data_IF_295052962826
#
_entry.id   IF_295052962826
#
_cell.length_a   1.000
_cell.length_b   1.000
_cell.length_c   1.000
_cell.angle_alpha   90.00
_cell.angle_beta   90.00
_cell.angle_gamma   90.00
#
_symmetry.space_group_name_H-M   'P 1'
#
loop_
_entity.id
_entity.type
_entity.pdbx_description
1 polymer ?
#
# COMPACT_ATOMS: atom_id res chain seq x y z
N UNK A 1 -5.77 24.69 13.35
CA UNK A 1 -4.72 23.87 13.78
C UNK A 1 -3.78 24.19 13.44
N UNK A 2 -2.93 23.47 14.72
CA UNK A 2 -1.09 23.75 15.20
C UNK A 2 -0.19 23.85 13.65
N UNK A 3 -0.96 22.72 12.87
CA UNK A 3 0.16 22.04 12.04
C UNK A 3 -1.02 21.66 10.97
N UNK A 4 -0.40 21.95 9.51
CA UNK A 4 -0.75 21.78 8.30
C UNK A 4 -0.33 20.36 7.60
N UNK A 5 -1.15 19.74 8.10
CA UNK A 5 -0.98 17.82 7.88
C UNK A 5 -2.07 16.72 7.32
N UNK A 6 -2.04 16.32 6.70
CA UNK A 6 -3.01 15.61 6.27
C UNK A 6 -3.60 14.30 7.50
N UNK A 7 -4.16 14.22 8.44
CA UNK A 7 -4.20 13.02 9.20
C UNK A 7 -4.93 11.58 8.41
N UNK A 8 -4.36 10.80 8.68
CA UNK A 8 -4.57 9.31 8.48
C UNK A 8 -4.72 8.43 9.55
N UNK A 9 -6.07 7.58 9.52
CA UNK A 9 -6.28 7.08 10.52
C UNK A 9 -5.99 5.55 10.07
N UNK A 10 -6.12 4.59 11.28
CA UNK A 10 -5.79 3.09 10.59
C UNK A 10 -6.34 2.14 11.72
N UNK A 11 -7.37 1.79 11.96
CA UNK A 11 -8.40 1.22 13.46
C UNK A 11 -9.01 -0.30 13.03
N UNK A 12 -8.38 -0.70 11.27
CA UNK A 12 -8.97 -1.80 11.23
C UNK A 12 -10.40 -1.81 10.80
N UNK A 13 -10.97 -2.93 10.81
CA UNK A 13 -12.76 -3.21 10.65
C UNK A 13 -13.36 -1.79 11.82
N UNK A 14 -13.98 -0.89 11.38
CA UNK A 14 -15.07 -0.19 12.24
C UNK A 14 -16.05 0.31 11.73
N UNK A 15 -17.10 0.49 12.14
CA UNK A 15 -18.55 0.77 12.02
C UNK A 15 -18.34 2.10 10.96
N UNK A 16 -19.64 2.26 10.79
CA UNK A 16 -19.71 3.50 9.60
C UNK A 16 -19.89 4.81 10.92
N UNK A 17 -20.18 4.49 12.41
CA UNK A 17 -20.47 5.32 13.73
C UNK A 17 -19.18 6.00 13.59
N UNK A 18 -18.21 5.20 13.94
CA UNK A 18 -16.82 5.20 14.12
C UNK A 18 -15.80 6.17 12.69
N UNK A 19 -16.65 5.61 11.45
CA UNK A 19 -15.68 6.38 10.53
C UNK A 19 -16.42 7.54 10.57
N UNK A 20 -17.67 8.38 10.86
CA UNK A 20 -18.22 9.68 11.21
C UNK A 20 -17.55 10.36 12.14
N UNK A 21 -17.53 9.66 13.56
CA UNK A 21 -16.46 10.12 14.45
C UNK A 21 -14.89 10.57 14.25
N UNK A 22 -14.15 9.67 13.39
CA UNK A 22 -12.54 10.03 12.75
C UNK A 22 -13.24 11.14 11.99
N UNK A 23 -13.80 11.53 10.93
CA UNK A 23 -14.12 12.57 10.41
C UNK A 23 -14.40 13.89 10.62
N UNK A 24 -14.95 13.54 11.76
CA UNK A 24 -15.88 15.17 12.34
C UNK A 24 -14.39 15.23 13.37
N UNK A 25 -13.61 14.61 13.69
CA UNK A 25 -12.43 14.89 14.47
C UNK A 25 -11.39 15.59 13.42
N UNK A 26 -11.37 15.33 11.89
CA UNK A 26 -10.53 15.89 11.23
C UNK A 26 -9.46 14.91 10.77
N UNK A 27 -9.95 13.83 10.76
CA UNK A 27 -9.33 12.88 10.06
C UNK A 27 -9.86 12.58 8.30
N UNK A 28 -8.78 12.70 7.13
CA UNK A 28 -9.27 12.77 6.39
C UNK A 28 -8.74 11.63 5.05
N UNK A 29 -8.26 10.61 5.49
CA UNK A 29 -7.95 9.51 4.98
C UNK A 29 -8.14 8.41 5.49
N UNK A 30 -8.33 7.62 5.34
CA UNK A 30 -8.57 6.27 5.99
C UNK A 30 -7.63 4.37 5.34
N UNK A 31 -7.28 4.50 6.65
CA UNK A 31 -6.00 3.20 5.75
C UNK A 31 -6.25 1.76 6.17
N UNK A 32 -6.20 1.25 5.03
CA UNK A 32 -7.28 -0.20 5.53
C UNK A 32 -7.07 -0.98 4.03
N UNK A 33 -5.58 -2.42 4.05
CA UNK A 33 -5.40 -2.60 3.18
C UNK A 33 -6.45 -3.83 2.92
N UNK A 34 -6.44 -4.61 1.39
CA UNK A 34 -6.44 -5.56 1.23
C UNK A 34 -6.35 -6.77 1.39
N UNK A 35 -4.68 -6.20 1.14
CA UNK A 35 -3.50 -7.32 1.53
C UNK A 35 -3.45 -8.03 0.57
N UNK A 36 -4.16 -8.96 -0.41
CA UNK A 36 -4.16 -9.39 -1.23
C UNK A 36 -5.57 -9.82 -1.99
N UNK A 37 -5.44 -10.44 -3.31
CA UNK A 37 -6.36 -11.15 -4.04
C UNK A 37 -7.46 -11.47 -3.34
N UNK A 38 -8.87 -11.71 -3.64
CA UNK A 38 -9.93 -12.28 -3.02
C UNK A 38 -9.71 -13.70 -2.94
N UNK A 39 -8.94 -14.44 -3.92
CA UNK A 39 -8.66 -15.81 -4.18
C UNK A 39 -7.23 -15.91 -3.02
N UNK A 40 -6.84 -15.54 -2.99
CA UNK A 40 -5.25 -15.99 -2.46
C UNK A 40 -5.71 -15.26 -0.52
N UNK A 41 -6.70 -14.60 -0.45
CA UNK A 41 -7.18 -13.81 0.76
C UNK A 41 -7.48 -14.94 2.29
N UNK A 42 -8.02 -16.33 2.21
CA UNK A 42 -8.46 -17.34 3.07
C UNK A 42 -6.52 -17.74 3.16
N UNK A 43 -5.78 -17.78 3.15
CA UNK A 43 -4.39 -18.29 2.69
C UNK A 43 -3.61 -17.45 3.64
N UNK A 44 -3.92 -16.28 3.75
CA UNK A 44 -3.33 -15.18 4.42
C UNK A 44 -4.06 -14.81 5.67
N UNK A 45 -4.92 -14.53 5.90
CA UNK A 45 -6.38 -14.09 7.14
C UNK A 45 -7.43 -15.40 7.43
N UNK A 46 -7.52 -15.57 8.29
CA UNK A 46 -8.45 -16.55 8.98
C UNK A 46 -9.43 -15.60 9.79
N UNK A 47 -8.93 -14.41 10.16
CA UNK A 47 -10.01 -13.77 11.31
C UNK A 47 -11.39 -12.99 10.90
N UNK A 48 -11.02 -12.61 9.39
CA UNK A 48 -12.17 -12.01 9.09
C UNK A 48 -12.03 -12.11 7.27
N UNK A 49 -13.10 -11.77 6.65
CA UNK A 49 -13.45 -12.13 5.42
C UNK A 49 -12.89 -10.82 4.48
N UNK A 50 -12.40 -11.24 3.34
CA UNK A 50 -12.07 -10.32 1.75
C UNK A 50 -13.28 -9.29 1.67
N UNK A 51 -14.62 -9.80 1.65
CA UNK A 51 -15.37 -9.20 1.94
C UNK A 51 -16.08 -7.98 3.25
N UNK A 52 -15.04 -8.14 4.29
CA UNK A 52 -15.71 -7.50 5.09
C UNK A 52 -14.28 -6.47 5.03
N UNK A 53 -13.13 -6.47 4.69
CA UNK A 53 -12.33 -5.14 3.41
C UNK A 53 -12.86 -4.74 2.72
N UNK A 54 -13.13 -5.04 2.09
CA UNK A 54 -13.95 -4.32 0.66
C UNK A 54 -15.68 -3.61 1.29
N UNK A 55 -15.93 -3.98 2.29
CA UNK A 55 -17.46 -3.21 2.94
C UNK A 55 -16.57 -1.83 3.42
N UNK A 56 -15.61 -2.28 4.68
CA UNK A 56 -14.92 -1.23 5.06
C UNK A 56 -14.33 -0.11 4.43
N UNK A 57 -13.55 -0.62 3.20
CA UNK A 57 -13.13 0.99 2.19
C UNK A 57 -14.62 1.47 1.57
N UNK A 58 -15.54 1.08 1.17
CA UNK A 58 -16.85 1.08 0.80
C UNK A 58 -17.22 2.36 1.46
N UNK A 59 -17.51 1.71 3.05
CA UNK A 59 -18.09 2.42 4.04
C UNK A 59 -17.23 4.37 4.59
N UNK A 60 -15.92 3.56 4.48
CA UNK A 60 -14.94 4.84 4.50
C UNK A 60 -15.58 5.66 3.42
N UNK A 61 -15.68 5.53 2.04
CA UNK A 61 -15.81 6.21 0.68
C UNK A 61 -17.15 7.04 0.93
N UNK A 62 -18.02 6.31 1.56
CA UNK A 62 -19.30 6.87 1.76
C UNK A 62 -19.84 8.23 2.82
N UNK A 63 -18.77 7.59 3.97
CA UNK A 63 -18.61 8.79 4.79
C UNK A 63 -17.97 9.75 4.30
N UNK A 64 -17.26 10.04 2.81
CA UNK A 64 -16.59 10.91 2.37
C UNK A 64 -14.88 11.08 3.34
N UNK A 65 -14.13 10.18 3.52
CA UNK A 65 -12.62 9.99 3.62
C UNK A 65 -12.49 9.35 2.27
N UNK A 66 -11.13 9.93 2.33
CA UNK A 66 -10.40 8.95 1.49
C UNK A 66 -9.77 8.06 1.68
N UNK A 67 -9.37 6.97 0.86
CA UNK A 67 -9.12 5.67 1.06
C UNK A 67 -7.80 5.29 0.81
N UNK A 68 -6.65 5.20 1.87
CA UNK A 68 -5.58 4.28 0.99
C UNK A 68 -5.56 2.57 1.82
N UNK A 69 -5.51 2.00 0.45
CA UNK A 69 -5.33 0.78 0.71
C UNK A 69 -4.52 -0.07 -1.12
N UNK A 70 -3.99 -0.87 -0.14
CA UNK A 70 -3.20 -1.39 -1.05
C UNK A 70 -2.74 -3.44 -0.14
N UNK A 71 -1.85 -3.78 -0.46
CA UNK A 71 -1.48 -5.04 -0.02
C UNK A 71 0.28 -5.29 0.13
N UNK A 72 0.34 -6.78 0.09
CA UNK A 72 1.90 -6.99 0.40
C UNK A 72 1.96 -7.98 -0.61
N UNK A 73 2.73 -7.86 -1.80
CA UNK A 73 3.07 -8.90 -2.50
C UNK A 73 4.46 -9.93 -2.11
N UNK A 74 4.64 -11.32 -2.79
CA UNK A 74 5.68 -12.00 -1.95
C UNK A 74 4.85 -13.18 -1.13
N UNK A 75 3.81 -13.29 -0.61
CA UNK A 75 3.25 -13.70 0.07
C UNK A 75 2.73 -15.16 -0.06
N UNK A 76 3.28 -16.06 -1.49
CA UNK A 76 2.69 -16.76 -2.08
C UNK A 76 1.53 -16.72 -3.39
N UNK A 77 1.07 -15.55 -3.02
CA UNK A 77 0.65 -15.05 -4.48
C UNK A 77 0.90 -15.46 -5.90
N UNK A 78 0.16 -15.95 -6.64
CA UNK A 78 0.30 -15.46 -8.43
C UNK A 78 0.22 -14.17 -8.71
N UNK A 79 1.23 -13.93 -9.88
CA UNK A 79 0.86 -12.59 -10.56
C UNK A 79 -0.50 -12.45 -10.91
N UNK A 80 -1.54 -13.36 -11.26
CA UNK A 80 -2.93 -13.42 -11.75
C UNK A 80 -3.82 -12.58 -10.64
N UNK A 81 -3.34 -13.16 -9.16
CA UNK A 81 -3.49 -12.38 -7.68
C UNK A 81 -3.43 -10.91 -7.78
N UNK A 82 -1.90 -10.41 -7.99
CA UNK A 82 -1.25 -9.28 -8.38
C UNK A 82 -2.96 -8.43 -8.91
N UNK A 83 -2.76 -8.61 -10.22
CA UNK A 83 -3.92 -8.02 -11.41
C UNK A 83 -4.83 -8.39 -10.95
N UNK A 84 -5.60 -9.41 -9.93
CA UNK A 84 -6.90 -9.43 -9.32
C UNK A 84 -7.43 -8.30 -8.18
N UNK A 85 -6.09 -8.07 -7.19
CA UNK A 85 -6.14 -6.89 -6.18
C UNK A 85 -6.09 -5.49 -6.97
N UNK A 86 -4.86 -5.36 -7.89
CA UNK A 86 -4.80 -3.75 -9.26
C UNK A 86 -6.37 -3.77 -9.12
N UNK A 87 -7.03 -4.68 -10.28
CA UNK A 87 -8.28 -4.29 -10.63
C UNK A 87 -9.47 -4.14 -9.44
N UNK A 88 -9.53 -4.96 -8.60
CA UNK A 88 -10.10 -4.65 -7.40
C UNK A 88 -10.52 -3.22 -6.60
N UNK A 89 -8.84 -2.45 -6.18
CA UNK A 89 -8.80 -1.46 -6.42
C UNK A 89 -9.33 -0.17 -6.62
N UNK A 90 -9.17 -0.44 -8.26
CA UNK A 90 -9.31 0.82 -9.56
C UNK A 90 -11.24 0.24 -9.52
N UNK A 91 -11.82 -1.15 -9.15
CA UNK A 91 -13.33 -1.28 -8.92
C UNK A 91 -13.74 -0.08 -7.72
N UNK A 92 -12.53 0.02 -6.61
CA UNK A 92 -13.31 0.77 -5.46
C UNK A 92 -12.52 2.34 -5.13
N UNK A 93 -12.23 2.41 -6.34
CA UNK A 93 -11.76 4.10 -6.65
C UNK A 93 -11.01 4.62 -5.20
N UNK A 94 -9.39 3.63 -5.18
CA UNK A 94 -9.20 3.94 -4.38
C UNK A 94 -7.78 4.96 -4.41
N UNK A 95 -7.57 5.91 -3.82
CA UNK A 95 -6.89 7.02 -4.23
C UNK A 95 -5.05 6.71 -4.08
N UNK A 96 -4.91 6.13 -2.76
CA UNK A 96 -3.66 5.90 -2.65
C UNK A 96 -3.50 4.16 -2.23
N UNK A 97 -2.49 3.81 -3.18
CA UNK A 97 -1.93 2.15 -3.28
C UNK A 97 -0.92 1.96 -2.76
N UNK A 98 -0.99 1.42 -1.49
CA UNK A 98 0.95 1.34 -1.00
C UNK A 98 0.91 -0.57 -1.55
N UNK A 99 2.08 -0.58 -2.02
CA UNK A 99 2.85 -1.79 -2.54
C UNK A 99 3.75 -2.02 -1.32
N UNK A 100 3.48 -3.07 -0.76
CA UNK A 100 4.34 -3.85 0.23
C UNK A 100 4.93 -4.97 -0.41
N UNK A 101 6.40 -4.48 -0.17
CA UNK A 101 7.34 -6.38 -0.43
C UNK A 101 7.55 -7.16 0.41
N UNK A 102 7.16 -8.48 0.36
CA UNK A 102 7.69 -9.71 1.64
C UNK A 102 9.36 -9.44 1.61
N UNK A 103 9.39 -9.04 2.82
CA UNK A 103 10.98 -9.63 3.21
C UNK A 103 10.84 -10.72 4.13
N UNK A 104 11.00 -11.78 4.06
CA UNK A 104 10.52 -13.15 4.75
C UNK A 104 11.61 -13.07 5.98
N UNK A 105 10.96 -13.39 7.33
CA UNK A 105 11.67 -13.44 9.09
C UNK A 105 11.96 -14.66 9.21
N UNK A 106 12.68 -15.34 10.08
CA UNK A 106 12.86 -16.73 10.38
C UNK A 106 11.98 -16.39 11.79
N UNK A 107 11.01 -17.45 11.92
CA UNK A 107 10.27 -17.77 13.12
C UNK A 107 8.74 -17.18 12.61
N UNK A 108 8.82 -16.75 11.43
CA UNK A 108 7.55 -16.36 10.75
C UNK A 108 7.08 -17.25 10.10
N UNK A 109 5.76 -17.46 9.46
CA UNK A 109 4.95 -18.31 8.52
C UNK A 109 5.59 -18.02 7.57
N UNK A 110 6.17 -16.97 6.75
CA UNK A 110 6.42 -17.03 5.49
C UNK A 110 8.07 -16.72 5.44
N UNK A 111 8.46 -17.61 6.44
CA UNK A 111 10.19 -17.71 6.53
C UNK A 111 10.94 -18.02 5.46
N UNK A 112 10.31 -19.04 4.90
CA UNK A 112 10.72 -20.11 3.87
C UNK A 112 10.14 -19.52 2.77
N UNK A 113 9.27 -18.45 2.16
CA UNK A 113 9.42 -18.22 0.89
C UNK A 113 10.30 -17.54 0.04
N UNK A 114 10.28 -17.43 -0.89
CA UNK A 114 11.37 -16.77 -1.98
C UNK A 114 11.36 -15.12 -1.51
N UNK A 115 12.94 -14.62 -1.28
CA UNK A 115 12.49 -13.41 -2.10
C UNK A 115 12.07 -12.84 -3.43
N UNK A 116 11.26 -11.53 -3.35
CA UNK A 116 11.17 -10.97 -4.45
C UNK A 116 12.14 -10.51 -5.03
N UNK A 117 12.15 -10.59 -6.62
CA UNK A 117 13.54 -9.79 -7.46
C UNK A 117 13.37 -8.79 -7.42
N UNK A 118 13.69 -7.69 -7.95
CA UNK A 118 13.54 -6.16 -8.09
C UNK A 118 13.04 -5.96 -9.50
N UNK A 119 12.99 -7.37 -10.88
CA UNK A 119 12.35 -7.04 -11.87
C UNK A 119 10.69 -7.75 -11.54
N UNK A 120 10.33 -8.58 -10.61
CA UNK A 120 9.39 -8.61 -9.97
C UNK A 120 8.08 -7.83 -9.42
N UNK A 121 9.04 -7.31 -8.41
CA UNK A 121 8.57 -6.07 -7.96
C UNK A 121 8.08 -4.11 -8.84
N UNK A 122 9.34 -4.26 -10.06
CA UNK A 122 8.81 -3.17 -11.00
C UNK A 122 8.23 -3.72 -12.05
N UNK A 123 7.87 -4.82 -12.77
CA UNK A 123 6.76 -5.29 -13.21
C UNK A 123 4.93 -5.33 -12.41
N UNK A 124 5.29 -5.38 -11.35
CA UNK A 124 4.21 -5.00 -10.44
C UNK A 124 3.57 -3.90 -10.39
N UNK A 125 4.74 -3.18 -9.88
CA UNK A 125 4.19 -1.59 -10.07
C UNK A 125 3.51 -1.34 -11.10
N UNK A 126 4.23 -1.20 -12.29
CA UNK A 126 4.16 -0.64 -14.06
C UNK A 126 2.56 -1.49 -14.30
N UNK A 127 2.35 -2.27 -13.69
CA UNK A 127 0.54 -2.83 -14.01
C UNK A 127 0.09 -2.88 -13.18
N UNK A 128 0.30 -1.71 -11.82
CA UNK A 128 -0.67 -1.26 -11.34
C UNK A 128 -0.76 0.03 -11.78
N UNK A 129 0.19 0.81 -12.29
CA UNK A 129 -0.04 2.53 -12.76
C UNK A 129 -0.78 2.28 -14.19
N UNK A 130 -0.36 0.83 -14.39
CA UNK A 130 -2.02 0.60 -15.57
C UNK A 130 -3.01 0.41 -15.75
N UNK A 131 -3.57 -0.16 -14.51
CA UNK A 131 -4.90 -0.21 -13.99
C UNK A 131 -5.11 0.52 -13.35
N UNK A 132 -4.35 1.59 -12.07
CA UNK A 132 -4.70 2.81 -11.53
C UNK A 132 -4.29 3.80 -12.47
N UNK A 133 -4.71 4.55 -12.99
CA UNK A 133 -3.53 5.48 -13.95
C UNK A 133 -3.61 7.02 -13.04
N UNK A 134 -4.48 6.86 -12.48
CA UNK A 134 -4.59 8.28 -11.30
C UNK A 134 -4.44 7.80 -9.87
N UNK A 135 -4.55 7.04 -9.32
CA UNK A 135 -4.30 6.79 -7.74
C UNK A 135 -2.42 6.93 -7.46
N UNK A 136 -2.29 7.41 -6.05
CA UNK A 136 -1.19 7.57 -5.78
C UNK A 136 -0.26 5.69 -5.70
N UNK A 137 0.72 5.29 -6.63
CA UNK A 137 0.95 4.06 -6.30
C UNK A 137 2.35 4.32 -5.59
N UNK A 138 2.08 4.07 -4.02
CA UNK A 138 2.91 4.15 -3.02
C UNK A 138 4.05 2.81 -2.53
N UNK A 139 5.25 3.63 -2.84
CA UNK A 139 6.57 2.33 -2.22
C UNK A 139 6.34 2.57 -1.07
N UNK A 140 6.39 0.97 -0.20
CA UNK A 140 6.16 1.23 1.25
C UNK A 140 7.46 -0.13 1.64
N UNK A 141 6.70 -0.83 2.35
CA UNK A 141 7.83 -1.70 2.99
C UNK A 141 8.63 -2.60 1.77
N UNK A 142 9.78 -3.17 2.00
CA UNK A 142 10.57 -4.23 1.13
C UNK A 142 11.20 -3.35 0.03
N UNK A 143 11.42 -2.00 0.14
CA UNK A 143 12.37 -1.32 -0.68
C UNK A 143 13.35 -1.36 -0.55
N UNK A 144 14.15 -2.04 -0.01
CA UNK A 144 15.38 -2.32 0.45
C UNK A 144 15.70 -3.81 -0.93
N UNK A 145 14.80 -4.58 -1.11
CA UNK A 145 14.79 -5.46 -1.66
C UNK A 145 15.32 -4.99 -3.28
N UNK A 146 15.64 -3.53 -3.71
CA UNK A 146 15.26 -2.88 -4.84
C UNK A 146 16.96 -1.86 -4.86
N UNK A 147 17.33 -1.57 -6.12
CA UNK A 147 18.74 -1.02 -6.14
C UNK A 147 18.10 0.08 -6.30
N UNK A 148 19.00 1.11 -5.49
CA UNK A 148 18.96 2.51 -5.23
C UNK A 148 17.30 2.96 -4.41
N UNK A 149 17.56 2.36 -3.70
CA UNK A 149 16.12 2.42 -2.56
C UNK A 149 14.52 2.54 -3.81
N UNK A 150 14.81 2.08 -4.43
CA UNK A 150 13.78 1.89 -5.47
C UNK A 150 13.53 2.66 -6.80
N UNK A 151 14.78 3.61 -7.00
CA UNK A 151 14.90 4.36 -8.22
C UNK A 151 14.07 4.48 -9.08
N UNK A 152 14.18 2.89 -9.74
CA UNK A 152 13.69 2.56 -10.73
C UNK A 152 12.14 1.84 -11.29
N UNK A 153 11.73 2.29 -9.49
CA UNK A 153 10.65 1.60 -9.15
C UNK A 153 9.22 3.60 -10.00
N UNK A 154 10.34 4.65 -9.14
CA UNK A 154 9.50 5.35 -10.14
C UNK A 154 9.29 6.04 -11.13
N UNK A 155 10.42 5.18 -12.37
CA UNK A 155 10.19 5.42 -13.63
C UNK A 155 9.11 4.20 -14.51
N UNK A 156 8.85 3.06 -13.37
CA UNK A 156 8.28 1.85 -13.84
C UNK A 156 6.70 2.07 -13.22
N UNK A 157 6.54 3.93 -12.49
CA UNK A 157 4.96 3.95 -12.31
C UNK A 157 4.77 4.19 -11.07
N UNK A 158 5.47 4.18 -10.00
CA UNK A 158 5.45 4.31 -9.08
C UNK A 158 5.50 6.26 -8.69
N UNK A 159 4.83 7.09 -8.19
CA UNK A 159 4.76 8.42 -7.55
C UNK A 159 4.55 8.67 -6.33
N UNK A 160 4.78 8.00 -5.29
CA UNK A 160 4.71 8.34 -3.98
C UNK A 160 5.59 7.34 -2.99
N UNK A 161 5.60 7.79 -1.87
CA UNK A 161 6.59 6.40 -1.45
C UNK A 161 6.52 6.92 0.03
N UNK A 162 6.70 5.60 1.05
CA UNK A 162 6.95 5.98 2.58
C UNK A 162 9.00 6.29 2.92
N UNK A 163 8.74 7.12 3.25
CA UNK A 163 10.29 7.24 3.86
C UNK A 163 10.57 7.20 5.48
N UNK A 164 11.59 7.26 5.93
CA UNK A 164 11.86 7.33 7.43
C UNK A 164 11.88 5.78 8.25
N UNK A 165 12.25 5.72 8.92
CA UNK A 165 11.90 4.43 9.74
C UNK A 165 10.27 3.64 9.93
N UNK A 166 10.21 2.66 9.74
CA UNK A 166 9.16 2.02 9.78
C UNK A 166 9.02 1.24 11.29
N UNK A 167 7.59 0.80 11.77
CA UNK A 167 7.52 0.40 13.17
C UNK A 167 8.70 -1.42 13.15
N UNK A 168 8.69 -1.84 11.80
CA UNK A 168 9.01 -3.17 11.96
C UNK A 168 10.73 -3.09 11.29
N UNK A 169 11.23 -2.51 10.31
CA UNK A 169 12.28 -2.50 9.86
C UNK A 169 12.90 -0.90 9.56
N UNK A 170 13.50 -0.92 9.39
CA UNK A 170 14.86 0.04 8.60
C UNK A 170 14.07 0.83 7.68
N UNK A 171 13.40 2.03 7.59
CA UNK A 171 13.42 2.49 6.17
C UNK A 171 14.67 3.50 5.71
N UNK A 172 14.18 4.24 4.89
CA UNK A 172 14.98 4.88 4.37
C UNK A 172 15.25 6.58 4.73
N UNK A 173 16.61 7.01 4.62
CA UNK A 173 16.79 8.43 4.95
C UNK A 173 16.46 9.12 3.97
N UNK A 174 15.31 9.73 4.91
CA UNK A 174 14.55 10.99 4.11
C UNK A 174 15.19 12.08 2.84
N UNK A 175 16.43 12.33 3.66
CA UNK A 175 17.06 13.62 2.73
C UNK A 175 17.45 13.00 1.36
N UNK A 176 18.19 11.80 1.46
CA UNK A 176 18.64 10.89 0.60
C UNK A 176 17.26 10.67 -0.29
N UNK A 177 15.97 10.25 0.28
CA UNK A 177 15.08 9.99 -0.75
C UNK A 177 14.25 11.17 -1.49
N UNK A 178 14.85 12.69 -0.83
CA UNK A 178 15.00 14.21 -1.65
C UNK A 178 15.20 13.98 -2.38
N UNK A 179 16.87 14.27 -2.07
CA UNK A 179 17.78 13.85 -3.39
C UNK A 179 17.74 13.42 -4.35
N UNK A 180 17.01 12.00 -4.44
CA UNK A 180 17.02 10.68 -5.36
C UNK A 180 15.63 11.40 -6.08
N UNK A 181 14.40 12.44 -5.51
CA UNK A 181 13.40 12.32 -6.12
C UNK A 181 13.28 13.78 -7.19
N UNK A 182 14.40 14.66 -6.33
CA UNK A 182 15.04 15.77 -6.91
C UNK A 182 15.26 15.94 -8.15
N UNK A 183 16.49 14.96 -8.28
CA UNK A 183 17.52 14.75 -9.08
C UNK A 183 16.72 13.59 -10.37
N UNK A 184 15.61 13.16 -10.16
CA UNK A 184 14.64 12.44 -11.06
C UNK A 184 13.83 13.43 -11.47
N UNK A 185 13.96 14.74 -11.12
CA UNK A 185 13.20 15.56 -11.91
C UNK A 185 11.13 15.86 -10.57
N UNK A 186 11.30 14.92 -10.01
CA UNK A 186 9.94 15.11 -8.94
C UNK A 186 9.71 16.79 -8.39
N UNK A 187 9.00 16.77 -8.54
CA UNK A 187 8.40 17.96 -7.31
C UNK A 187 7.55 17.42 -5.88
N UNK A 188 8.52 17.65 -4.83
CA UNK A 188 8.48 17.14 -3.75
C UNK A 188 8.21 18.27 -2.86
#
# INVERSE_FOLDING_TARGET
DKYDICLCASHGLVTEETFKKLKDSGVSMYHENIETSRRNFPNVCTTHTFDDKINGIKTAHKVGLTVCSGGIIGMGETFEDRIDMALTLAELDVESIPLNSLIPIKGTCYEDLPTLTEEEILRTVAMFRFINPTAYIRLAAGRTLMSNSGEKAFTSGANATITGDMLTTSGNNIDEDKAMLTDMGFSI
#
